data_IF_115367258424
#
_entry.id   IF_115367258424
#
_cell.length_a   1.000
_cell.length_b   1.000
_cell.length_c   1.000
_cell.angle_alpha   90.00
_cell.angle_beta   90.00
_cell.angle_gamma   90.00
#
_symmetry.space_group_name_H-M   'P 1'
#
loop_
_entity.id
_entity.type
_entity.pdbx_description
1 polymer ?
#
# COMPACT_ATOMS: atom_id res chain seq x y z
N UNK A 1 16.84 18.81 -64.16
CA UNK A 1 15.68 17.92 -64.89
C UNK A 1 14.92 17.42 -63.08
N UNK A 2 13.92 18.23 -62.62
CA UNK A 2 13.15 17.87 -63.43
C UNK A 2 12.00 17.38 -62.80
N UNK A 3 10.27 16.96 -62.29
CA UNK A 3 9.89 17.79 -61.85
C UNK A 3 8.99 17.63 -60.55
N UNK A 4 8.31 18.40 -59.82
CA UNK A 4 6.94 18.49 -59.51
C UNK A 4 6.00 18.21 -59.64
N UNK A 5 5.16 17.93 -58.63
CA UNK A 5 3.97 17.35 -58.43
C UNK A 5 3.92 17.08 -56.97
N UNK A 6 2.71 17.19 -56.09
CA UNK A 6 1.52 18.16 -56.06
C UNK A 6 1.12 18.12 -54.43
N UNK A 7 0.62 19.44 -53.93
CA UNK A 7 -0.07 19.62 -52.64
C UNK A 7 -1.31 18.66 -52.97
N UNK A 8 -1.93 18.30 -52.02
CA UNK A 8 -3.36 18.67 -51.01
C UNK A 8 -3.67 18.35 -49.52
N UNK A 9 -3.63 19.62 -49.89
CA UNK A 9 -4.05 19.84 -47.75
C UNK A 9 -5.66 19.27 -47.62
N UNK A 10 -5.75 18.80 -46.13
CA UNK A 10 -7.04 18.24 -45.67
C UNK A 10 -6.71 19.47 -44.26
N UNK A 11 -7.97 20.46 -44.38
CA UNK A 11 -8.15 21.05 -43.26
C UNK A 11 -9.50 20.42 -42.64
N UNK A 12 -9.78 20.07 -41.36
CA UNK A 12 -10.86 20.24 -40.56
C UNK A 12 -10.78 21.39 -39.82
N UNK A 13 -11.64 21.99 -39.89
CA UNK A 13 -12.53 23.30 -39.79
C UNK A 13 -13.67 23.01 -38.43
N UNK A 14 -13.60 24.11 -37.60
CA UNK A 14 -14.38 23.92 -36.25
C UNK A 14 -16.00 24.36 -36.27
N UNK A 15 -16.08 24.42 -35.38
CA UNK A 15 -17.71 25.09 -34.77
C UNK A 15 -18.73 23.97 -35.04
N UNK A 16 -20.51 24.33 -34.47
CA UNK A 16 -20.14 25.79 -33.66
C UNK A 16 -20.75 25.56 -31.85
N UNK A 17 -20.31 26.23 -31.44
CA UNK A 17 -21.16 26.63 -29.77
C UNK A 17 -22.41 26.68 -30.10
N UNK A 18 -23.22 25.98 -28.95
CA UNK A 18 -24.46 27.25 -28.49
C UNK A 18 -24.52 26.99 -27.17
N UNK A 19 -24.74 28.30 -26.59
CA UNK A 19 -25.06 28.80 -25.28
C UNK A 19 -26.82 28.14 -24.76
N UNK A 20 -26.93 28.77 -23.49
CA UNK A 20 -28.04 28.87 -22.56
C UNK A 20 -29.23 28.43 -22.75
N UNK A 21 -29.94 27.77 -21.89
CA UNK A 21 -30.50 27.70 -21.18
C UNK A 21 -30.52 27.30 -19.64
N UNK A 22 -31.38 28.64 -18.86
CA UNK A 22 -30.94 28.18 -17.17
C UNK A 22 -32.49 28.39 -16.51
N UNK A 23 -33.16 27.56 -15.68
CA UNK A 23 -33.92 28.26 -14.82
C UNK A 23 -33.02 27.83 -13.58
N UNK A 24 -33.21 28.42 -11.98
CA UNK A 24 -33.60 30.00 -12.17
C UNK A 24 -34.86 29.28 -10.80
N UNK A 25 -34.13 28.77 -9.33
CA UNK A 25 -35.41 28.68 -8.45
C UNK A 25 -34.47 29.54 -7.25
N UNK A 26 -35.03 30.50 -7.00
CA UNK A 26 -34.56 31.40 -5.59
C UNK A 26 -35.30 30.86 -4.22
N UNK A 27 -34.94 30.82 -3.05
CA UNK A 27 -35.02 29.86 -2.17
C UNK A 27 -34.59 30.47 -0.67
N UNK A 28 -34.85 32.12 -0.46
CA UNK A 28 -34.25 32.61 0.45
C UNK A 28 -35.48 31.95 1.98
N UNK A 29 -34.64 31.95 3.17
CA UNK A 29 -35.11 31.99 4.42
C UNK A 29 -34.44 31.75 5.82
N UNK A 30 -33.27 32.89 5.84
CA UNK A 30 -32.84 33.27 7.21
C UNK A 30 -34.27 32.85 8.01
N UNK A 31 -32.98 32.23 9.41
CA UNK A 31 -33.32 33.00 10.99
C UNK A 31 -32.47 32.13 12.18
N UNK A 32 -31.96 32.73 12.81
CA UNK A 32 -31.30 32.34 14.38
C UNK A 32 -32.03 32.20 15.52
N UNK A 33 -31.51 32.17 16.56
CA UNK A 33 -30.61 31.61 17.53
C UNK A 33 -31.35 30.93 18.75
N UNK A 34 -30.37 30.26 19.64
CA UNK A 34 -30.34 29.77 21.01
C UNK A 34 -30.09 28.63 21.02
N UNK A 35 -29.48 27.76 22.77
CA UNK A 35 -28.60 28.26 23.47
C UNK A 35 -28.05 27.77 24.11
N UNK A 36 -27.21 27.34 25.59
CA UNK A 36 -26.58 26.63 25.51
C UNK A 36 -26.70 26.00 27.24
N UNK A 37 -26.46 25.06 27.68
CA UNK A 37 -26.61 24.19 28.65
C UNK A 37 -24.95 23.27 29.68
N UNK A 38 -24.50 24.40 30.30
CA UNK A 38 -23.05 24.22 31.02
C UNK A 38 -23.31 23.95 32.54
N UNK A 39 -22.75 22.28 33.28
CA UNK A 39 -22.75 21.98 34.36
C UNK A 39 -20.91 21.50 34.59
N UNK A 40 -20.49 22.22 35.84
CA UNK A 40 -19.60 21.82 36.48
C UNK A 40 -19.81 21.73 37.69
N UNK A 41 -18.66 20.24 38.41
CA UNK A 41 -18.25 20.01 39.43
C UNK A 41 -17.28 19.04 39.52
N UNK A 42 -16.14 18.85 39.79
CA UNK A 42 -15.84 19.34 40.75
C UNK A 42 -15.77 18.44 42.49
N UNK A 43 -14.84 17.69 42.45
CA UNK A 43 -14.36 17.64 44.11
C UNK A 43 -15.07 17.14 44.98
N UNK A 44 -14.82 15.75 45.19
CA UNK A 44 -14.04 15.41 46.76
C UNK A 44 -13.57 14.26 46.91
N UNK A 45 -12.49 13.81 48.04
CA UNK A 45 -11.83 12.40 48.35
C UNK A 45 -11.58 12.42 50.12
N UNK A 46 -12.08 11.72 50.32
CA UNK A 46 -11.92 11.14 51.53
C UNK A 46 -11.66 9.59 52.57
N UNK A 47 -10.66 9.42 52.84
CA UNK A 47 -10.71 7.53 53.34
C UNK A 47 -11.43 7.28 54.86
N UNK A 48 -11.70 5.96 54.76
CA UNK A 48 -11.64 5.18 55.96
C UNK A 48 -11.78 3.65 55.67
N UNK A 49 -10.91 3.22 56.63
CA UNK A 49 -10.50 1.88 56.84
C UNK A 49 -11.71 1.20 58.36
N UNK A 50 -12.26 0.02 58.24
CA UNK A 50 -11.18 -0.99 58.10
C UNK A 50 -12.33 -2.37 58.20
N UNK A 51 -11.31 -3.44 58.33
CA UNK A 51 -12.54 -4.67 59.23
C UNK A 51 -13.97 -5.09 58.53
N UNK A 52 -14.35 -6.47 58.23
CA UNK A 52 -13.39 -7.99 58.14
C UNK A 52 -14.81 -8.46 57.73
N UNK A 53 -13.85 -9.31 57.69
CA UNK A 53 -14.46 -11.19 56.49
C UNK A 53 -16.24 -11.23 56.75
N UNK A 54 -16.65 -11.74 55.41
CA UNK A 54 -16.93 -12.75 55.44
C UNK A 54 -16.86 -13.94 53.90
N UNK A 55 -16.58 -14.53 54.09
CA UNK A 55 -16.40 -15.82 52.53
C UNK A 55 -17.76 -16.20 51.59
N UNK A 56 -17.89 -15.77 50.80
CA UNK A 56 -19.26 -16.52 50.06
C UNK A 56 -18.70 -16.99 48.20
N UNK A 57 -19.46 -18.00 47.90
CA UNK A 57 -18.98 -18.55 46.52
C UNK A 57 -19.73 -18.09 45.67
N UNK A 58 -20.59 -17.02 45.59
CA UNK A 58 -20.82 -16.27 44.82
C UNK A 58 -20.14 -15.53 44.08
N UNK A 59 -19.17 -15.09 44.57
CA UNK A 59 -18.35 -13.91 43.92
C UNK A 59 -17.13 -14.83 42.43
N UNK A 60 -16.58 -16.13 42.67
CA UNK A 60 -15.92 -17.11 41.98
C UNK A 60 -17.05 -17.49 41.04
N UNK A 61 -18.34 -18.22 41.46
CA UNK A 61 -19.27 -18.29 40.29
C UNK A 61 -19.60 -17.07 39.25
N UNK A 62 -19.58 -15.49 39.80
CA UNK A 62 -20.14 -14.89 38.51
C UNK A 62 -18.51 -14.24 38.43
N UNK A 63 -17.76 -14.89 38.62
CA UNK A 63 -16.34 -14.65 37.86
C UNK A 63 -15.99 -15.17 36.43
N UNK A 64 -16.06 -16.72 36.88
CA UNK A 64 -16.28 -17.94 35.78
C UNK A 64 -17.59 -17.75 35.08
N UNK A 65 -18.31 -16.95 35.55
CA UNK A 65 -20.02 -16.90 34.29
C UNK A 65 -19.06 -15.83 33.50
N UNK A 66 -18.80 -14.35 34.04
CA UNK A 66 -17.96 -13.45 33.19
C UNK A 66 -16.99 -14.08 32.19
N UNK A 67 -15.97 -14.84 32.64
CA UNK A 67 -15.03 -15.61 32.12
C UNK A 67 -15.44 -16.51 30.81
N UNK A 68 -16.36 -17.13 31.10
CA UNK A 68 -17.26 -17.99 30.19
C UNK A 68 -18.19 -16.65 29.03
N UNK A 69 -18.18 -15.96 29.69
CA UNK A 69 -18.97 -14.97 28.31
C UNK A 69 -18.27 -14.31 27.80
N UNK A 70 -16.37 -13.77 28.43
CA UNK A 70 -15.61 -13.51 27.48
C UNK A 70 -15.23 -14.42 26.72
N UNK A 71 -15.22 -15.73 26.99
CA UNK A 71 -14.41 -17.13 25.95
C UNK A 71 -15.01 -17.38 24.84
N UNK A 72 -16.37 -16.85 24.81
CA UNK A 72 -17.32 -16.66 23.88
C UNK A 72 -17.90 -15.59 22.52
N UNK A 73 -16.91 -14.15 22.50
CA UNK A 73 -16.61 -13.56 21.92
C UNK A 73 -16.01 -13.31 20.34
N UNK A 74 -15.28 -14.69 20.53
CA UNK A 74 -14.31 -15.00 19.09
C UNK A 74 -14.65 -16.11 18.53
N UNK A 75 -15.77 -16.57 19.06
CA UNK A 75 -16.36 -18.05 17.78
C UNK A 75 -17.13 -17.85 16.91
N UNK A 76 -17.24 -17.03 16.00
CA UNK A 76 -18.30 -16.93 14.22
C UNK A 76 -17.56 -18.38 13.69
N UNK A 77 -18.78 -19.22 13.70
CA UNK A 77 -17.81 -20.27 12.60
C UNK A 77 -17.74 -19.78 11.11
N UNK A 78 -16.37 -20.09 10.90
CA UNK A 78 -15.96 -19.28 9.33
C UNK A 78 -16.76 -19.89 8.37
N UNK A 79 -17.04 -18.93 7.72
CA UNK A 79 -18.33 -19.05 6.63
C UNK A 79 -17.81 -20.36 5.73
N UNK A 80 -18.85 -21.29 5.23
CA UNK A 80 -18.12 -22.57 4.41
C UNK A 80 -17.57 -22.14 3.09
N UNK A 81 -16.86 -22.51 2.26
CA UNK A 81 -16.89 -22.20 0.54
C UNK A 81 -17.64 -22.02 -0.32
N UNK A 82 -18.92 -22.46 0.59
CA UNK A 82 -20.61 -22.35 -0.53
C UNK A 82 -20.71 -21.07 0.54
N UNK A 83 -20.51 -20.47 1.24
CA UNK A 83 -21.04 -19.28 1.63
C UNK A 83 -20.37 -17.75 1.50
N UNK A 84 -19.26 -18.40 1.44
CA UNK A 84 -18.05 -17.47 0.69
C UNK A 84 -18.72 -16.67 -0.30
N UNK A 85 -18.83 -18.19 -1.32
CA UNK A 85 -18.89 -18.18 -2.95
C UNK A 85 -20.46 -17.13 -3.28
N UNK A 86 -21.41 -17.56 -2.17
CA UNK A 86 -22.76 -17.00 -2.52
C UNK A 86 -22.11 -15.32 -1.87
N UNK A 87 -21.84 -15.29 -0.74
CA UNK A 87 -21.53 -13.73 -0.14
C UNK A 87 -20.93 -12.65 -1.60
N UNK A 88 -20.14 -13.55 -2.44
CA UNK A 88 -19.43 -12.65 -3.43
C UNK A 88 -20.54 -12.33 -4.74
N UNK A 89 -21.25 -13.14 -4.80
CA UNK A 89 -22.08 -12.91 -5.93
C UNK A 89 -23.03 -12.15 -5.74
N UNK A 90 -23.91 -12.42 -4.00
CA UNK A 90 -24.73 -11.09 -3.44
C UNK A 90 -24.06 -9.73 -3.02
N UNK A 91 -23.00 -9.74 -3.42
CA UNK A 91 -21.72 -8.29 -3.34
C UNK A 91 -21.36 -8.10 -4.90
N UNK A 92 -21.19 -8.09 -6.13
CA UNK A 92 -21.06 -7.91 -6.93
C UNK A 92 -19.89 -6.90 -7.21
N UNK A 93 -20.54 -5.90 -6.30
CA UNK A 93 -19.91 -4.50 -6.22
C UNK A 93 -18.63 -4.31 -5.61
N UNK A 94 -18.21 -5.04 -4.47
CA UNK A 94 -17.54 -4.52 -3.71
C UNK A 94 -16.05 -5.38 -3.88
N UNK A 95 -14.89 -4.58 -3.45
CA UNK A 95 -14.22 -5.02 -3.24
C UNK A 95 -13.46 -6.89 -3.07
N UNK A 96 -12.53 -7.38 -3.19
CA UNK A 96 -12.50 -8.75 -2.47
C UNK A 96 -12.14 -8.77 -1.32
N UNK A 97 -10.73 -7.49 -1.07
CA UNK A 97 -10.25 -7.31 0.11
C UNK A 97 -11.25 -6.95 1.69
N UNK A 98 -12.29 -5.93 0.93
CA UNK A 98 -13.32 -5.33 1.79
C UNK A 98 -14.26 -6.12 2.18
N UNK A 99 -14.57 -7.36 1.64
CA UNK A 99 -15.60 -8.25 1.73
C UNK A 99 -15.17 -9.76 2.54
N UNK A 100 -13.64 -9.76 2.17
CA UNK A 100 -12.88 -10.88 3.53
C UNK A 100 -13.07 -10.16 4.94
N UNK A 101 -12.85 -8.71 4.63
CA UNK A 101 -13.09 -8.22 6.07
C UNK A 101 -14.28 -8.41 6.92
N UNK A 102 -15.65 -7.80 5.84
CA UNK A 102 -16.67 -8.29 6.23
C UNK A 102 -17.46 -9.59 6.85
N UNK A 103 -16.80 -10.56 6.23
CA UNK A 103 -16.84 -11.95 5.93
C UNK A 103 -15.94 -12.26 7.53
N UNK A 104 -15.07 -11.92 8.00
CA UNK A 104 -14.44 -11.91 9.08
C UNK A 104 -12.99 -13.30 8.68
N UNK A 105 -12.64 -13.29 6.94
CA UNK A 105 -11.90 -14.32 6.59
C UNK A 105 -10.53 -13.15 6.50
N UNK A 106 -9.39 -14.29 5.64
CA UNK A 106 -7.86 -13.32 4.88
C UNK A 106 -8.62 -13.74 3.70
N UNK A 107 -7.90 -12.24 2.80
CA UNK A 107 -8.20 -12.46 0.87
C UNK A 107 -8.09 -14.00 0.35
N UNK A 108 -6.80 -14.73 0.73
CA UNK A 108 -6.36 -15.89 0.70
C UNK A 108 -8.07 -17.00 0.62
N UNK A 109 -8.27 -16.56 1.65
CA UNK A 109 -9.52 -18.05 1.94
C UNK A 109 -10.68 -17.39 0.88
N UNK A 110 -11.26 -16.27 0.71
CA UNK A 110 -11.83 -15.56 -0.26
C UNK A 110 -11.27 -16.42 -1.62
N UNK A 111 -10.27 -16.35 -1.94
CA UNK A 111 -9.91 -17.30 -3.39
C UNK A 111 -9.44 -18.88 -3.42
N UNK A 112 -8.91 -19.20 -2.27
CA UNK A 112 -9.60 -20.82 -2.01
C UNK A 112 -11.07 -20.67 -1.97
N UNK A 113 -11.79 -20.20 -1.83
CA UNK A 113 -13.17 -20.97 -1.93
C UNK A 113 -13.85 -21.00 -3.36
N UNK A 114 -12.82 -20.80 -4.26
CA UNK A 114 -12.80 -21.15 -5.76
C UNK A 114 -11.96 -21.98 -6.63
N UNK A 115 -10.91 -22.43 -5.78
CA UNK A 115 -10.59 -24.22 -6.17
C UNK A 115 -11.69 -25.08 -6.53
N UNK A 116 -11.18 -25.37 -7.84
CA UNK A 116 -11.90 -26.54 -8.45
C UNK A 116 -12.80 -25.88 -9.55
N UNK A 117 -13.57 -24.33 -9.24
CA UNK A 117 -14.66 -23.80 -9.77
C UNK A 117 -14.25 -22.31 -10.94
N UNK A 118 -13.05 -22.34 -10.77
CA UNK A 118 -12.42 -20.97 -11.30
C UNK A 118 -11.15 -20.67 -10.98
N UNK A 119 -10.65 -20.91 -9.54
CA UNK A 119 -9.47 -20.63 -9.35
C UNK A 119 -8.86 -21.72 -9.21
N UNK A 120 -7.45 -22.28 -9.18
CA UNK A 120 -6.20 -23.09 -9.44
C UNK A 120 -5.30 -22.63 -8.45
N UNK A 121 -4.99 -23.64 -7.34
CA UNK A 121 -3.82 -23.58 -6.38
C UNK A 121 -2.44 -23.64 -7.17
N UNK A 122 -1.43 -22.86 -6.97
CA UNK A 122 -0.19 -22.99 -7.37
C UNK A 122 0.67 -22.84 -6.55
N UNK A 123 1.81 -23.27 -6.46
CA UNK A 123 2.81 -23.49 -5.26
C UNK A 123 3.20 -21.91 -5.46
N UNK A 124 3.99 -21.53 -4.63
CA UNK A 124 4.51 -19.91 -4.44
C UNK A 124 5.90 -19.92 -5.26
N UNK A 125 6.34 -20.49 -6.19
CA UNK A 125 7.76 -20.92 -6.41
C UNK A 125 8.56 -19.43 -7.15
N UNK A 126 8.36 -18.24 -6.50
CA UNK A 126 8.69 -17.10 -6.70
C UNK A 126 10.20 -17.04 -8.11
N UNK A 127 10.86 -17.38 -7.94
CA UNK A 127 12.01 -17.36 -8.97
C UNK A 127 11.27 -18.21 -9.82
N UNK A 128 10.55 -19.20 -10.07
CA UNK A 128 10.26 -20.24 -11.22
C UNK A 128 8.94 -18.80 -12.33
N UNK A 129 7.99 -18.81 -11.26
CA UNK A 129 7.57 -17.07 -11.53
C UNK A 129 7.82 -16.36 -12.36
N UNK A 130 8.62 -15.45 -12.01
CA UNK A 130 9.42 -14.16 -12.17
C UNK A 130 10.31 -15.13 -13.63
N UNK A 131 10.89 -16.12 -14.20
CA UNK A 131 11.42 -16.57 -14.83
C UNK A 131 10.72 -16.88 -16.09
N UNK A 132 9.30 -17.55 -15.92
CA UNK A 132 8.19 -17.79 -16.68
C UNK A 132 7.68 -16.48 -16.76
N UNK A 133 7.64 -15.81 -16.32
CA UNK A 133 6.73 -13.96 -16.45
C UNK A 133 6.83 -13.75 -18.17
N UNK A 134 8.31 -13.38 -18.15
CA UNK A 134 8.65 -13.26 -19.33
C UNK A 134 8.57 -12.97 -20.72
N UNK A 135 8.29 -14.78 -20.31
CA UNK A 135 7.33 -15.76 -22.20
C UNK A 135 5.79 -15.31 -21.40
N UNK A 136 5.09 -14.97 -20.85
CA UNK A 136 4.04 -14.36 -20.78
C UNK A 136 3.70 -12.76 -21.67
N UNK A 137 5.10 -11.89 -21.43
CA UNK A 137 4.35 -11.11 -22.34
C UNK A 137 4.41 -9.70 -21.63
N UNK A 138 3.42 -8.68 -22.15
CA UNK A 138 3.01 -7.84 -21.53
C UNK A 138 1.63 -8.00 -20.79
N UNK A 139 1.69 -7.32 -19.07
CA UNK A 139 0.89 -7.86 -17.53
C UNK A 139 0.35 -6.43 -16.96
N UNK A 140 -0.52 -6.55 -16.36
CA UNK A 140 -0.54 -5.23 -15.18
C UNK A 140 0.46 -6.08 -13.74
N UNK A 141 0.84 -5.27 -13.31
CA UNK A 141 1.41 -5.80 -12.12
C UNK A 141 0.98 -5.33 -10.61
N UNK A 142 0.58 -5.20 -9.88
CA UNK A 142 -0.77 -4.84 -8.95
C UNK A 142 0.10 -5.23 -7.72
N UNK A 143 0.43 -4.14 -6.56
CA UNK A 143 0.93 -4.18 -5.39
C UNK A 143 0.41 -3.42 -4.81
N UNK A 144 0.09 -3.52 -3.25
CA UNK A 144 -0.58 -3.02 -2.22
C UNK A 144 -0.44 -2.82 -0.64
N UNK A 145 -0.86 -2.37 0.31
CA UNK A 145 -0.80 -1.77 1.06
C UNK A 145 -2.64 -2.19 1.62
N UNK A 146 -2.87 -1.45 2.76
CA UNK A 146 -4.08 -0.95 3.14
C UNK A 146 -4.46 0.41 2.77
N UNK A 147 -3.71 0.99 2.06
CA UNK A 147 -3.77 2.51 2.11
C UNK A 147 -3.17 3.30 0.68
N UNK A 148 -2.05 2.11 0.15
CA UNK A 148 -2.01 2.81 -1.48
C UNK A 148 -2.00 1.61 -2.36
N UNK A 149 -2.18 1.34 -3.63
CA UNK A 149 -2.34 0.66 -4.70
C UNK A 149 -1.83 1.13 -5.84
N UNK A 150 -0.64 0.11 -6.25
CA UNK A 150 -0.28 0.42 -7.25
C UNK A 150 -0.36 -0.23 -8.44
N UNK A 151 -0.20 -0.09 -9.41
CA UNK A 151 -0.47 -1.00 -10.70
C UNK A 151 0.28 -0.66 -12.04
N UNK A 152 1.29 -1.62 -12.06
CA UNK A 152 2.18 -0.82 -13.20
C UNK A 152 1.87 -1.82 -14.32
N UNK A 153 2.16 -1.40 -15.85
CA UNK A 153 1.85 -1.94 -17.13
C UNK A 153 3.47 -2.28 -17.19
N UNK A 154 3.56 -3.54 -18.11
CA UNK A 154 4.37 -3.66 -18.83
C UNK A 154 4.67 -5.07 -19.05
N UNK A 155 6.38 -5.49 -19.06
CA UNK A 155 7.00 -7.14 -19.10
C UNK A 155 8.10 -7.38 -17.76
N UNK A 156 8.08 -8.07 -17.44
CA UNK A 156 8.97 -9.20 -16.33
C UNK A 156 10.33 -9.48 -16.67
N UNK A 157 11.53 -8.29 -17.34
CA UNK A 157 12.76 -8.41 -17.46
C UNK A 157 13.86 -8.19 -16.63
N UNK A 158 14.94 -8.43 -17.10
CA UNK A 158 16.14 -8.18 -16.34
C UNK A 158 15.60 -8.92 -14.52
N UNK A 159 14.99 -10.09 -14.53
CA UNK A 159 14.69 -10.63 -13.80
C UNK A 159 16.09 -11.37 -12.64
N UNK A 160 16.35 -11.02 -11.36
CA UNK A 160 17.06 -11.40 -10.74
C UNK A 160 16.57 -12.21 -9.36
N UNK A 161 16.99 -13.63 -9.94
CA UNK A 161 16.46 -14.83 -8.62
C UNK A 161 16.72 -14.95 -7.26
N UNK A 162 16.53 -14.96 -6.21
CA UNK A 162 17.21 -15.33 -4.86
C UNK A 162 16.48 -16.05 -3.81
N UNK A 163 16.86 -16.74 -2.75
CA UNK A 163 16.55 -16.97 -1.91
C UNK A 163 15.57 -16.60 -0.79
N UNK A 164 16.22 -15.24 -0.61
CA UNK A 164 15.89 -13.82 0.08
C UNK A 164 15.56 -12.76 -0.09
N UNK A 165 16.16 -12.03 -1.20
CA UNK A 165 15.72 -11.21 -1.86
C UNK A 165 15.42 -11.49 -3.90
N UNK A 166 14.61 -11.30 -4.06
CA UNK A 166 14.52 -11.39 -5.73
C UNK A 166 13.99 -10.14 -6.32
N UNK A 167 14.22 -9.70 -7.40
CA UNK A 167 14.27 -8.35 -8.37
C UNK A 167 13.65 -8.62 -9.83
N UNK A 168 13.08 -7.55 -10.00
CA UNK A 168 13.04 -7.14 -11.31
C UNK A 168 13.06 -6.08 -11.96
N UNK A 169 14.04 -5.69 -12.61
CA UNK A 169 14.88 -4.10 -12.83
C UNK A 169 14.31 -4.10 -14.54
N UNK A 170 13.07 -3.95 -14.71
CA UNK A 170 12.82 -4.15 -16.07
C UNK A 170 12.58 -2.33 -15.67
N UNK A 171 12.53 -1.94 -17.38
CA UNK A 171 12.29 -0.11 -17.74
C UNK A 171 10.61 0.30 -16.99
N UNK A 172 9.91 -0.70 -17.28
CA UNK A 172 8.66 -0.62 -16.70
C UNK A 172 8.21 -0.79 -15.59
N UNK A 173 8.27 -2.50 -15.54
CA UNK A 173 8.31 -3.31 -13.84
C UNK A 173 9.92 -3.63 -13.12
N UNK A 174 9.93 -2.59 -12.23
CA UNK A 174 11.08 -3.02 -11.25
C UNK A 174 10.45 -2.95 -9.74
N UNK A 175 10.83 -4.24 -9.32
CA UNK A 175 10.23 -4.59 -8.25
C UNK A 175 11.26 -4.96 -7.02
N UNK A 176 11.41 -5.14 -5.90
CA UNK A 176 12.24 -6.00 -4.07
C UNK A 176 11.13 -6.54 -4.10
N UNK A 177 11.23 -7.79 -4.37
CA UNK A 177 10.21 -9.10 -3.69
C UNK A 177 11.32 -9.80 -2.88
N UNK A 178 10.48 -10.53 -1.54
CA UNK A 178 11.13 -11.00 -0.71
C UNK A 178 10.21 -12.51 -0.46
N UNK A 179 10.66 -13.71 -1.42
CA UNK A 179 10.13 -14.89 -1.30
C UNK A 179 9.88 -15.56 -0.50
N UNK A 180 10.80 -16.15 1.13
CA UNK A 180 9.93 -16.59 2.01
C UNK A 180 8.90 -15.82 2.65
N UNK A 181 7.76 -14.93 2.19
CA UNK A 181 7.05 -14.44 3.05
C UNK A 181 5.78 -14.83 1.66
N UNK A 182 6.23 -15.27 0.74
CA UNK A 182 5.19 -16.35 -0.13
C UNK A 182 4.77 -17.27 0.23
N UNK A 183 3.34 -17.48 0.87
CA UNK A 183 2.97 -19.10 1.35
C UNK A 183 2.17 -19.59 0.63
N UNK A 184 1.05 -19.05 -0.02
CA UNK A 184 0.45 -19.54 -0.80
C UNK A 184 -0.28 -18.56 -2.35
N UNK A 185 -0.10 -19.39 -3.53
CA UNK A 185 -0.52 -19.34 -4.84
C UNK A 185 -1.84 -19.93 -5.38
N UNK A 186 -2.58 -18.55 -6.78
CA UNK A 186 -3.25 -19.31 -7.16
C UNK A 186 -3.36 -18.53 -8.14
N UNK A 187 -3.73 -19.42 -9.45
CA UNK A 187 -4.35 -18.73 -10.85
C UNK A 187 -6.02 -18.99 -10.82
N UNK A 188 -6.43 -17.32 -11.54
CA UNK A 188 -7.30 -17.49 -10.44
C UNK A 188 -8.06 -17.14 -12.46
N UNK A 189 -9.19 -17.93 -12.73
CA UNK A 189 -10.11 -17.08 -14.12
C UNK A 189 -11.49 -16.50 -13.30
N UNK A 190 -11.65 -14.90 -13.61
CA UNK A 190 -12.85 -14.64 -13.05
C UNK A 190 -13.52 -14.27 -14.86
N UNK A 191 -14.84 -14.64 -14.75
CA UNK A 191 -15.88 -14.48 -16.00
C UNK A 191 -16.76 -13.12 -16.08
N UNK A 192 -16.72 -12.31 -16.40
CA UNK A 192 -17.79 -10.94 -16.71
C UNK A 192 -18.61 -11.19 -17.69
N UNK A 193 -19.74 -12.01 -17.91
CA UNK A 193 -20.64 -11.81 -19.29
C UNK A 193 -19.56 -12.86 -19.95
N UNK A 194 -18.81 -12.15 -20.99
CA UNK A 194 -18.33 -13.00 -21.88
C UNK A 194 -16.52 -12.62 -21.57
N UNK A 195 -16.75 -11.37 -21.23
CA UNK A 195 -15.07 -11.77 -20.80
C UNK A 195 -14.45 -12.07 -19.91
N UNK A 196 -13.10 -12.73 -19.87
CA UNK A 196 -12.44 -13.49 -19.45
C UNK A 196 -10.88 -12.88 -18.74
N UNK A 197 -11.19 -12.19 -17.16
CA UNK A 197 -10.00 -12.04 -16.48
C UNK A 197 -9.22 -13.03 -16.06
N UNK A 198 -8.35 -12.78 -16.26
CA UNK A 198 -7.13 -14.06 -15.66
C UNK A 198 -5.89 -13.62 -15.16
N UNK A 199 -5.02 -14.08 -13.52
CA UNK A 199 -4.43 -13.59 -12.84
C UNK A 199 -3.87 -14.97 -11.92
N UNK A 200 -2.52 -14.62 -11.62
CA UNK A 200 -1.81 -15.32 -10.91
C UNK A 200 -1.87 -14.32 -9.55
N UNK A 201 -2.07 -15.18 -8.03
CA UNK A 201 -2.26 -13.71 -6.77
C UNK A 201 -1.51 -14.68 -6.09
N UNK A 202 -0.85 -13.71 -5.19
CA UNK A 202 0.01 -14.54 -3.78
C UNK A 202 -0.39 -13.71 -2.93
N UNK A 203 -0.13 -14.55 -1.78
CA UNK A 203 -0.24 -14.22 -0.15
C UNK A 203 0.87 -14.65 1.09
N UNK A 204 0.72 -14.25 1.88
CA UNK A 204 1.72 -14.61 2.96
C UNK A 204 0.79 -15.59 3.87
N UNK A 205 1.46 -16.03 4.74
CA UNK A 205 1.59 -17.62 5.73
C UNK A 205 -0.33 -16.64 6.58
N UNK A 206 -0.70 -15.51 6.53
CA UNK A 206 -1.98 -15.10 7.63
C UNK A 206 -2.68 -14.79 6.38
N UNK A 207 -2.45 -15.02 4.81
CA UNK A 207 -3.80 -14.87 3.77
C UNK A 207 -3.98 -13.62 3.63
N UNK A 208 -2.86 -12.69 3.38
CA UNK A 208 -2.92 -11.08 3.07
C UNK A 208 -2.27 -11.12 1.80
N UNK A 209 -2.70 -10.49 0.77
CA UNK A 209 -2.01 -10.62 -0.51
C UNK A 209 -0.67 -9.78 -0.44
N UNK A 210 0.04 -10.36 -0.82
CA UNK A 210 1.74 -9.77 -1.51
C UNK A 210 2.05 -8.89 -2.63
N UNK A 211 1.49 -9.88 -3.82
CA UNK A 211 1.76 -9.51 -5.06
C UNK A 211 0.24 -10.29 -6.38
N UNK A 212 -0.35 -9.52 -7.08
CA UNK A 212 -0.95 -9.90 -8.44
C UNK A 212 -0.15 -9.94 -9.44
N UNK A 213 -0.59 -10.78 -10.71
CA UNK A 213 -0.06 -10.08 -12.09
C UNK A 213 -1.37 -10.67 -12.71
N UNK A 214 -1.92 -9.49 -13.42
CA UNK A 214 -3.19 -9.98 -14.31
C UNK A 214 -2.73 -9.61 -16.10
N UNK A 215 -3.37 -10.86 -16.57
CA UNK A 215 -3.63 -10.82 -17.94
C UNK A 215 -4.55 -9.40 -18.64
N UNK A 216 -3.15 -8.97 -19.65
CA UNK A 216 -3.89 -7.53 -20.29
C UNK A 216 -4.37 -8.29 -21.47
N UNK A 217 -4.86 -7.50 -23.48
CA UNK A 217 -5.16 -7.56 -24.13
C UNK A 217 -4.00 -7.95 -24.79
N UNK A 218 -2.70 -7.99 -24.28
CA UNK A 218 -1.62 -8.51 -25.03
C UNK A 218 -0.93 -9.31 -24.71
N UNK A 219 -1.05 -10.10 -23.67
CA UNK A 219 -0.25 -11.09 -22.87
C UNK A 219 -0.55 -12.29 -23.58
N UNK A 220 0.50 -13.22 -24.21
CA UNK A 220 0.60 -14.51 -24.23
C UNK A 220 -0.09 -15.72 -23.39
N UNK A 221 -1.51 -15.81 -23.33
CA UNK A 221 -1.96 -16.55 -22.70
C UNK A 221 -1.65 -18.44 -23.37
N UNK A 222 -0.98 -18.69 -23.88
CA UNK A 222 -0.29 -20.19 -24.21
C UNK A 222 0.86 -19.99 -23.54
N UNK A 223 1.78 -19.04 -22.90
CA UNK A 223 2.84 -18.99 -22.22
C UNK A 223 1.77 -19.12 -20.21
N UNK A 224 1.29 -18.28 -20.20
CA UNK A 224 0.57 -18.01 -19.03
C UNK A 224 -0.42 -19.75 -18.57
N UNK A 225 -0.55 -20.46 -19.96
CA UNK A 225 -1.48 -21.91 -19.40
C UNK A 225 -0.13 -22.83 -19.05
N UNK A 226 0.73 -22.67 -20.09
CA UNK A 226 2.28 -23.62 -19.16
C UNK A 226 2.73 -22.84 -17.71
N UNK A 227 3.10 -21.81 -17.73
CA UNK A 227 3.02 -20.99 -16.20
C UNK A 227 2.94 -22.10 -15.27
N UNK A 228 1.24 -21.90 -15.21
CA UNK A 228 0.02 -21.74 -14.79
C UNK A 228 0.44 -23.73 -14.38
N UNK A 229 0.58 -24.40 -15.41
CA UNK A 229 0.43 -25.95 -15.04
C UNK A 229 1.94 -26.50 -14.54
N UNK A 230 2.54 -25.83 -14.83
CA UNK A 230 4.15 -25.94 -14.13
C UNK A 230 4.32 -25.52 -12.57
N UNK A 231 3.52 -24.64 -12.20
CA UNK A 231 3.08 -23.96 -11.01
C UNK A 231 2.24 -24.89 -10.19
N UNK A 232 1.66 -25.58 -10.81
CA UNK A 232 -0.26 -26.44 -10.22
C UNK A 232 0.43 -27.27 -8.99
N UNK A 233 -0.47 -26.88 -7.84
CA UNK A 233 -0.17 -27.22 -6.85
C UNK A 233 -1.09 -29.13 -6.41
N UNK A 234 -0.66 -29.77 -6.31
CA UNK A 234 -1.11 -30.94 -6.09
C UNK A 234 -2.21 -31.18 -5.14
N UNK A 235 -2.48 -30.20 -4.02
CA UNK A 235 -3.82 -29.68 -3.30
C UNK A 235 -4.47 -28.69 -3.98
N UNK A 236 -5.80 -29.32 -4.31
CA UNK A 236 -6.82 -28.69 -4.40
C UNK A 236 -8.44 -28.51 -4.08
N UNK A 237 -7.49 -28.60 -2.65
CA UNK A 237 -8.69 -28.53 -1.46
C UNK A 237 -8.98 -26.87 -1.72
N UNK A 238 -10.65 -26.83 -1.20
CA UNK A 238 -11.37 -25.14 -1.30
C UNK A 238 -11.30 -24.09 0.01
N UNK A 239 -10.30 -25.50 0.92
CA UNK A 239 -10.13 -24.74 2.09
C UNK A 239 -8.94 -24.72 2.60
N UNK A 240 -8.21 -23.63 3.16
CA UNK A 240 -6.76 -23.64 3.66
C UNK A 240 -7.07 -22.65 5.04
N UNK A 241 -6.30 -23.33 6.57
CA UNK A 241 -5.77 -23.20 7.12
C UNK A 241 -4.72 -21.77 7.10
N UNK A 242 -5.30 -20.62 7.56
CA UNK A 242 -4.12 -19.70 7.66
C UNK A 242 -3.57 -19.90 8.84
N UNK A 243 -2.76 -19.27 9.33
CA UNK A 243 -1.75 -19.15 10.41
C UNK A 243 -2.47 -17.60 10.95
N UNK A 244 -3.19 -17.55 11.94
CA UNK A 244 -3.41 -16.15 12.58
C UNK A 244 -1.91 -15.43 12.54
N UNK A 245 -2.28 -14.08 12.23
CA UNK A 245 -1.11 -13.13 11.94
C UNK A 245 -0.52 -12.82 13.21
N UNK A 246 0.75 -12.90 13.32
CA UNK A 246 1.42 -12.35 14.42
C UNK A 246 1.40 -11.02 14.07
N UNK A 247 0.75 -10.17 15.08
CA UNK A 247 0.54 -9.05 15.15
C UNK A 247 2.27 -8.54 15.71
N UNK A 248 2.69 -7.38 15.64
CA UNK A 248 4.31 -7.57 15.97
C UNK A 248 5.54 -7.97 15.51
N UNK A 249 5.25 -8.93 14.27
CA UNK A 249 6.72 -9.11 13.78
C UNK A 249 7.80 -8.21 13.93
N UNK A 250 7.25 -6.62 13.83
CA UNK A 250 8.36 -5.52 13.65
C UNK A 250 8.06 -5.00 14.96
N UNK A 251 8.20 -5.09 15.98
CA UNK A 251 7.71 -4.68 17.49
C UNK A 251 8.86 -5.32 18.67
N UNK A 252 9.94 -5.65 18.04
CA UNK A 252 11.37 -5.98 19.03
C UNK A 252 11.10 -4.98 19.76
N UNK A 253 10.43 -5.25 21.26
CA UNK A 253 11.30 -4.13 22.58
C UNK A 253 12.38 -3.84 23.15
N UNK A 254 12.98 -2.76 22.77
CA UNK A 254 14.21 -2.78 23.66
C UNK A 254 14.55 -2.54 24.52
N UNK A 255 15.38 -4.08 24.81
CA UNK A 255 15.99 -4.20 26.43
C UNK A 255 16.86 -3.01 26.77
N UNK A 256 17.41 -2.20 25.67
CA UNK A 256 18.03 -1.10 25.39
C UNK A 256 17.98 -0.52 24.19
N UNK A 257 17.59 0.86 24.33
CA UNK A 257 17.06 1.62 23.31
C UNK A 257 18.61 2.55 22.66
N UNK A 258 19.01 2.62 21.14
CA UNK A 258 19.74 3.19 20.95
C UNK A 258 19.58 4.52 20.93
N UNK A 259 21.42 5.50 21.37
CA UNK A 259 20.69 7.07 21.67
C UNK A 259 20.62 7.61 20.43
N UNK A 260 19.91 8.82 20.75
CA UNK A 260 20.06 9.91 19.59
C UNK A 260 21.82 9.86 18.32
N UNK A 261 22.61 10.05 19.37
CA UNK A 261 24.12 9.89 19.07
C UNK A 261 24.39 9.16 17.93
N UNK A 262 24.27 7.74 18.83
CA UNK A 262 24.37 6.52 18.26
C UNK A 262 23.62 6.33 16.38
N UNK A 263 22.42 7.15 16.53
CA UNK A 263 21.68 7.22 15.42
C UNK A 263 22.38 8.12 14.65
N UNK A 264 23.02 8.95 14.79
CA UNK A 264 23.49 10.10 14.01
C UNK A 264 24.76 10.09 13.91
N UNK A 265 25.24 9.17 14.46
CA UNK A 265 26.72 9.07 14.30
C UNK A 265 26.77 7.61 12.73
N UNK A 266 25.91 7.11 13.01
CA UNK A 266 25.74 6.13 12.16
C UNK A 266 25.00 6.37 10.35
N UNK A 267 24.10 7.30 10.73
CA UNK A 267 23.23 7.92 9.79
C UNK A 267 24.28 9.13 8.83
N UNK A 268 25.39 9.61 9.65
CA UNK A 268 26.19 10.54 8.83
C UNK A 268 27.08 9.74 8.20
N UNK A 269 27.29 8.36 8.45
CA UNK A 269 28.37 7.37 7.40
C UNK A 269 27.72 6.65 6.47
N UNK A 270 26.14 6.99 6.34
CA UNK A 270 25.58 5.76 5.36
C UNK A 270 26.57 6.41 3.99
N UNK A 271 26.96 5.68 3.37
CA UNK A 271 27.66 5.89 1.93
C UNK A 271 26.94 5.54 0.60
N UNK A 272 25.54 4.54 0.93
CA UNK A 272 24.61 4.09 0.25
C UNK A 272 23.31 3.67 0.50
N UNK A 273 21.71 3.97 0.20
CA UNK A 273 20.64 4.00 0.84
C UNK A 273 20.48 2.96 1.38
N UNK A 274 21.02 1.87 0.52
CA UNK A 274 20.73 0.17 0.91
C UNK A 274 20.92 0.28 2.35
N UNK A 275 22.21 0.64 2.42
CA UNK A 275 22.72 0.44 4.37
C UNK A 275 21.57 1.01 5.15
N UNK A 276 20.69 1.51 5.00
CA UNK A 276 20.19 2.27 6.06
C UNK A 276 19.02 1.23 6.71
N UNK A 277 18.57 0.19 5.90
CA UNK A 277 17.90 -0.65 6.17
C UNK A 277 18.96 -1.42 7.56
N UNK A 278 19.99 -2.14 7.21
CA UNK A 278 20.84 -2.89 8.38
C UNK A 278 21.33 -2.06 9.21
N UNK A 279 21.44 -0.58 9.42
CA UNK A 279 21.73 0.13 10.33
C UNK A 279 20.31 0.50 11.06
N UNK A 280 19.35 0.37 10.64
CA UNK A 280 17.69 1.01 11.74
C UNK A 280 17.92 -1.23 12.35
N UNK A 281 17.89 -2.05 11.47
CA UNK A 281 17.99 -3.20 12.39
C UNK A 281 19.71 -3.55 13.32
N UNK A 282 20.73 -2.75 12.55
CA UNK A 282 22.02 -2.79 14.15
C UNK A 282 21.57 -2.26 15.58
N UNK A 283 20.86 -0.41 15.39
CA UNK A 283 20.43 0.11 16.36
C UNK A 283 18.67 -0.54 17.16
N UNK A 284 18.57 -1.62 16.01
CA UNK A 284 16.58 -2.17 17.03
C UNK A 284 15.75 -0.87 16.79
N UNK A 285 16.08 0.11 15.66
CA UNK A 285 15.08 1.16 15.90
C UNK A 285 13.94 0.60 14.39
N UNK A 286 12.76 1.26 14.74
CA UNK A 286 12.01 0.70 13.20
C UNK A 286 12.09 2.53 12.45
N UNK A 287 11.86 2.59 11.17
CA UNK A 287 12.43 3.44 10.60
C UNK A 287 11.52 4.41 11.17
N UNK A 288 10.10 4.88 11.09
CA UNK A 288 9.57 5.69 11.79
C UNK A 288 10.00 6.47 13.29
N UNK A 289 10.82 5.69 14.11
CA UNK A 289 11.04 6.10 15.27
C UNK A 289 12.87 6.95 14.85
N UNK A 290 13.30 5.69 14.02
CA UNK A 290 14.93 6.75 13.71
C UNK A 290 14.68 8.00 13.21
N UNK A 291 13.40 8.19 12.20
CA UNK A 291 13.14 9.09 11.19
C UNK A 291 12.32 10.39 12.11
N UNK A 292 12.03 10.03 13.43
CA UNK A 292 11.50 10.88 14.21
C UNK A 292 12.70 11.53 15.11
N UNK A 293 13.59 10.37 15.52
CA UNK A 293 14.70 11.09 16.39
C UNK A 293 15.91 11.81 16.10
N UNK A 294 16.46 11.32 14.81
CA UNK A 294 17.90 11.71 14.23
C UNK A 294 17.43 13.31 13.84
N UNK A 295 16.50 13.93 13.78
CA UNK A 295 16.42 15.46 13.56
C UNK A 295 16.82 16.28 12.60
N UNK A 296 16.06 17.75 12.39
CA UNK A 296 15.85 18.27 11.20
C UNK A 296 16.94 18.37 10.51
N UNK A 297 18.10 18.04 10.84
CA UNK A 297 19.19 18.24 9.56
C UNK A 297 18.78 17.11 8.48
N UNK A 298 18.59 15.88 8.87
CA UNK A 298 18.41 14.45 8.09
C UNK A 298 16.84 14.28 8.53
N UNK A 299 15.77 14.71 9.13
CA UNK A 299 14.38 14.89 8.60
C UNK A 299 13.81 15.73 9.49
N UNK A 300 12.77 15.92 8.44
CA UNK A 300 11.87 17.24 9.03
C UNK A 300 10.55 16.54 8.96
N UNK A 301 8.96 17.15 9.76
CA UNK A 301 8.11 16.53 9.32
C UNK A 301 7.16 17.41 8.30
N UNK A 302 6.47 17.35 7.59
CA UNK A 302 5.79 18.00 6.56
C UNK A 302 3.45 18.17 7.03
N UNK A 303 3.54 18.86 6.82
CA UNK A 303 1.76 18.81 6.94
C UNK A 303 1.08 18.01 5.66
N UNK A 304 0.11 17.52 6.03
CA UNK A 304 -0.49 16.37 5.58
C UNK A 304 -1.10 16.37 4.04
N UNK A 305 -1.27 17.97 3.61
CA UNK A 305 -1.40 17.96 2.22
C UNK A 305 0.04 18.65 1.36
N UNK A 306 1.31 17.97 2.23
CA UNK A 306 2.44 18.17 1.07
C UNK A 306 2.31 17.09 0.23
N UNK A 307 2.09 16.10 0.41
CA UNK A 307 1.53 14.93 -0.55
C UNK A 307 1.01 15.20 -1.81
N UNK A 308 -0.09 16.05 -1.55
CA UNK A 308 -1.08 16.31 -2.54
C UNK A 308 -0.56 17.74 -3.62
N UNK A 309 0.12 18.54 -3.05
CA UNK A 309 1.07 19.26 -3.03
C UNK A 309 2.26 19.20 -4.37
N UNK A 310 2.92 17.85 -3.47
CA UNK A 310 4.21 17.02 -4.50
C UNK A 310 3.41 16.36 -5.49
N UNK A 311 2.29 16.03 -5.61
CA UNK A 311 1.39 15.59 -6.84
C UNK A 311 1.42 16.33 -7.68
N UNK A 312 0.83 17.30 -7.11
CA UNK A 312 -0.20 18.43 -8.10
C UNK A 312 1.43 19.09 -9.11
N UNK A 313 2.58 19.55 -8.14
CA UNK A 313 3.77 19.90 -8.85
C UNK A 313 4.54 19.35 -9.59
N UNK A 314 4.93 17.81 -9.66
CA UNK A 314 5.13 16.68 -10.28
C UNK A 314 4.33 16.20 -11.26
N UNK A 315 3.27 16.57 -11.32
CA UNK A 315 2.41 16.72 -12.73
C UNK A 315 2.63 17.70 -13.74
N UNK A 316 2.45 19.41 -13.31
CA UNK A 316 2.49 20.33 -13.64
C UNK A 316 3.47 20.29 -14.42
N UNK A 317 4.61 19.91 -13.33
CA UNK A 317 6.12 20.26 -14.44
C UNK A 317 6.79 19.27 -15.30
N UNK A 318 6.15 17.60 -15.55
CA UNK A 318 5.69 16.50 -15.62
C UNK A 318 7.17 15.45 -15.15
N UNK A 319 7.71 15.56 -14.10
CA UNK A 319 8.81 15.66 -12.98
C UNK A 319 9.02 14.41 -13.07
N UNK A 320 10.35 13.83 -13.30
CA UNK A 320 10.66 12.73 -13.18
C UNK A 320 10.85 11.88 -11.78
N UNK A 321 9.99 11.32 -11.07
CA UNK A 321 10.03 10.90 -9.62
C UNK A 321 10.10 9.13 -9.80
N UNK A 322 10.49 8.97 -8.57
CA UNK A 322 10.08 7.53 -8.02
C UNK A 322 9.22 6.96 -7.47
N UNK A 323 7.81 6.21 -7.14
CA UNK A 323 6.84 6.33 -6.35
C UNK A 323 7.06 4.83 -5.87
N UNK A 324 7.40 4.51 -4.75
CA UNK A 324 6.97 2.89 -4.03
C UNK A 324 5.75 2.87 -3.05
N UNK A 325 5.40 1.65 -3.62
CA UNK A 325 4.28 1.42 -2.77
C UNK A 325 5.20 -0.40 -2.43
N UNK A 326 4.34 -0.80 -0.88
CA UNK A 326 5.02 -2.16 -0.52
C UNK A 326 3.84 -2.36 0.65
N UNK A 327 4.54 -4.07 0.79
CA UNK A 327 4.12 -4.45 1.83
C UNK A 327 5.27 -5.29 2.54
N UNK A 328 5.01 -6.79 2.85
CA UNK A 328 6.32 -7.33 4.07
C UNK A 328 6.75 -8.44 2.79
N UNK A 329 6.15 -8.51 1.49
CA UNK A 329 6.27 -9.79 0.43
C UNK A 329 6.60 -9.22 -0.63
N UNK A 330 6.67 -7.73 -1.34
CA UNK A 330 7.05 -7.48 -2.21
C UNK A 330 6.73 -5.59 -2.08
N UNK A 331 7.74 -4.85 -2.92
CA UNK A 331 8.00 -3.29 -3.12
C UNK A 331 7.52 -3.37 -4.81
N UNK A 332 6.80 -2.51 -5.23
CA UNK A 332 6.97 -2.12 -6.53
C UNK A 332 6.80 -0.59 -6.45
N UNK A 333 7.63 -0.69 -7.86
CA UNK A 333 8.50 0.87 -8.01
C UNK A 333 8.00 1.38 -9.06
N UNK A 334 7.31 2.63 -9.37
CA UNK A 334 7.33 3.45 -11.08
C UNK A 334 8.33 4.46 -10.70
N UNK A 335 9.03 4.25 -11.80
CA UNK A 335 10.23 5.14 -11.85
C UNK A 335 9.97 6.35 -13.30
N UNK A 336 9.35 7.50 -13.17
CA UNK A 336 9.12 8.24 -14.51
C UNK A 336 8.31 9.43 -14.22
N UNK A 337 7.57 10.15 -15.12
CA UNK A 337 6.71 11.31 -15.14
C UNK A 337 5.75 10.62 -14.25
N UNK A 338 4.48 11.70 -13.98
CA UNK A 338 3.03 11.18 -13.74
C UNK A 338 2.00 12.54 -14.49
N UNK A 339 1.16 12.70 -15.10
CA UNK A 339 0.50 13.05 -15.70
C UNK A 339 -1.11 13.66 -15.70
N UNK A 340 -1.85 12.21 -15.30
CA UNK A 340 -3.39 12.43 -14.97
C UNK A 340 -3.75 11.97 -13.34
N UNK A 341 -3.17 13.19 -12.36
CA UNK A 341 -3.37 13.00 -11.46
C UNK A 341 -5.21 13.75 -10.97
N UNK A 342 -5.68 12.97 -10.40
CA UNK A 342 -7.11 13.09 -9.74
C UNK A 342 -7.63 12.77 -8.33
N UNK A 343 -8.07 13.96 -7.95
CA UNK A 343 -8.45 13.95 -6.33
C UNK A 343 -9.82 13.57 -6.37
N UNK A 344 -10.61 12.27 -6.07
CA UNK A 344 -11.95 11.48 -5.57
C UNK A 344 -12.07 11.49 -4.49
N UNK A 345 -12.83 12.08 -3.93
CA UNK A 345 -12.76 12.32 -2.08
C UNK A 345 -11.79 11.68 -1.84
N UNK A 346 -11.58 10.96 -0.76
CA UNK A 346 -10.40 10.58 0.20
C UNK A 346 -9.44 10.25 -0.22
N UNK A 347 -9.06 9.83 -1.69
CA UNK A 347 -8.32 9.70 -2.61
C UNK A 347 -7.46 10.35 -3.45
N UNK A 348 -5.87 10.36 -3.72
CA UNK A 348 -5.55 10.85 -4.75
C UNK A 348 -5.10 9.44 -6.07
N UNK A 349 -5.37 9.88 -6.96
CA UNK A 349 -5.23 8.94 -8.07
C UNK A 349 -4.29 9.11 -9.05
N UNK A 350 -3.59 8.83 -9.46
CA UNK A 350 -2.75 8.76 -10.54
C UNK A 350 -3.14 7.60 -11.49
N UNK A 351 -3.79 7.79 -12.98
CA UNK A 351 -4.32 7.42 -13.92
C UNK A 351 -3.67 7.65 -15.34
N UNK A 352 -2.05 7.01 -15.19
CA UNK A 352 -1.50 7.16 -16.33
C UNK A 352 -1.60 6.08 -17.26
N UNK A 353 -1.03 5.72 -18.41
CA UNK A 353 -0.97 5.16 -19.06
C UNK A 353 -0.41 3.49 -19.31
N UNK A 354 0.33 3.98 -18.91
CA UNK A 354 1.24 2.01 -17.87
C UNK A 354 1.72 2.07 -16.74
N UNK A 355 1.03 3.27 -15.69
CA UNK A 355 0.99 3.68 -14.54
C UNK A 355 -0.36 3.87 -13.79
N UNK A 356 -0.86 3.13 -12.96
CA UNK A 356 -2.19 3.60 -11.76
C UNK A 356 -1.44 3.66 -10.56
N UNK A 357 -1.87 4.91 -9.66
CA UNK A 357 -2.37 4.92 -8.36
C UNK A 357 -3.04 5.61 -7.62
N UNK A 358 -3.47 4.45 -6.69
CA UNK A 358 -4.88 4.53 -5.55
C UNK A 358 -4.09 4.80 -3.80
N UNK A 359 -4.60 6.41 -3.53
CA UNK A 359 -3.81 6.86 -2.57
C UNK A 359 -4.37 6.95 -1.91
N UNK A 360 -4.95 6.79 -0.59
CA UNK A 360 -6.43 7.07 0.54
C UNK A 360 -5.45 8.04 1.51
N UNK A 361 -4.97 9.32 0.81
CA UNK A 361 -4.45 9.93 2.04
C UNK A 361 -5.25 10.55 3.70
N UNK A 362 -6.83 9.88 3.56
CA UNK A 362 -7.61 10.15 4.70
C UNK A 362 -6.56 8.75 5.69
N UNK A 363 -5.62 7.84 5.93
CA UNK A 363 -4.97 6.95 5.97
C UNK A 363 -3.76 7.45 6.53
N UNK A 364 -3.26 8.63 6.27
CA UNK A 364 -1.82 9.08 6.28
C UNK A 364 -2.20 10.02 7.40
N UNK A 365 -1.01 9.88 8.57
CA UNK A 365 -0.67 10.39 10.14
C UNK A 365 0.14 11.05 10.39
N UNK A 366 1.30 11.28 9.30
CA UNK A 366 2.61 11.37 9.66
C UNK A 366 3.17 11.59 7.88
N UNK A 367 3.94 12.55 8.07
CA UNK A 367 4.73 13.57 6.46
C UNK A 367 5.81 13.58 6.88
N UNK A 368 6.70 12.68 6.53
CA UNK A 368 8.33 12.90 6.64
C UNK A 368 9.18 13.53 5.32
N UNK A 369 9.99 14.34 5.78
CA UNK A 369 10.86 14.91 4.65
C UNK A 369 12.50 13.92 5.22
N UNK A 370 13.09 13.12 4.56
CA UNK A 370 14.39 12.54 4.95
C UNK A 370 15.41 12.51 4.47
N UNK A 371 16.10 12.88 4.40
CA UNK A 371 17.84 13.10 3.66
C UNK A 371 18.66 11.80 4.02
N UNK A 372 19.12 11.33 3.46
CA UNK A 372 20.05 10.20 3.64
C UNK A 372 21.76 10.39 2.70
N UNK A 373 22.60 10.55 3.11
CA UNK A 373 23.89 10.74 3.03
C UNK A 373 23.92 9.55 1.82
N UNK A 374 24.69 9.80 0.55
CA UNK A 374 25.58 9.37 -0.45
C UNK A 374 27.08 9.32 -0.76
N UNK A 375 27.64 8.41 -1.46
CA UNK A 375 28.91 8.93 -1.56
C UNK A 375 28.82 10.29 -2.41
N UNK A 376 27.29 10.21 -3.65
CA UNK A 376 27.18 11.40 -4.35
C UNK A 376 26.15 12.29 -4.07
N UNK A 377 26.74 12.91 -2.31
CA UNK A 377 26.24 13.90 -1.78
C UNK A 377 24.90 13.25 -1.13
N UNK A 378 23.95 13.91 -1.37
CA UNK A 378 22.60 12.43 -0.17
C UNK A 378 21.33 13.06 -1.49
N UNK A 379 20.52 12.08 -0.68
CA UNK A 379 19.01 11.47 -1.57
C UNK A 379 18.37 12.14 0.20
N UNK A 380 16.92 12.35 -0.79
CA UNK A 380 16.11 13.43 -0.22
C UNK A 380 14.69 12.70 -0.91
N UNK A 381 14.03 11.93 0.48
CA UNK A 381 12.75 11.16 0.01
C UNK A 381 11.55 11.72 1.18
N UNK A 382 10.55 11.50 0.25
CA UNK A 382 9.44 12.37 1.40
C UNK A 382 8.82 10.66 1.51
N UNK A 383 8.22 10.42 2.65
CA UNK A 383 7.93 9.13 3.48
C UNK A 383 6.80 9.62 4.29
N UNK A 384 5.15 8.47 3.83
CA UNK A 384 3.97 8.73 4.52
C UNK A 384 3.77 7.20 5.37
N UNK A 385 3.52 8.10 6.50
CA UNK A 385 2.85 6.73 7.47
C UNK A 385 1.82 6.43 7.50
N UNK A 386 1.21 5.77 8.37
CA UNK A 386 -0.32 5.05 8.82
C UNK A 386 -0.39 5.22 10.25
N UNK A 387 -1.60 4.77 10.97
CA UNK A 387 -1.86 5.55 12.19
C UNK A 387 -1.41 4.33 13.07
N UNK A 388 -0.89 3.09 12.38
CA UNK A 388 -0.22 1.66 13.14
C UNK A 388 1.47 2.14 12.59
N UNK A 389 1.55 3.18 12.45
CA UNK A 389 3.16 3.52 11.88
C UNK A 389 4.12 2.62 11.02
N UNK A 390 3.09 1.96 10.32
CA UNK A 390 3.58 1.78 8.76
C UNK A 390 3.80 2.61 7.94
N UNK A 391 4.59 2.34 6.86
CA UNK A 391 5.01 3.07 5.63
C UNK A 391 4.29 2.67 4.55
N UNK A 392 3.07 3.82 4.44
CA UNK A 392 2.03 3.87 3.05
C UNK A 392 2.76 3.64 1.59
N UNK A 393 3.61 4.79 2.01
CA UNK A 393 4.38 4.87 0.09
C UNK A 393 5.40 6.04 0.42
N UNK A 394 6.29 5.85 -0.36
CA UNK A 394 7.75 6.50 -0.06
C UNK A 394 7.99 7.03 -1.98
N UNK A 395 8.57 8.22 -1.46
CA UNK A 395 9.11 9.22 -3.07
C UNK A 395 10.38 9.93 -3.14
N UNK A 396 10.67 9.51 -4.61
CA UNK A 396 12.38 10.07 -4.65
C UNK A 396 12.01 10.77 -5.81
N UNK A 397 12.93 11.61 -6.33
CA UNK A 397 13.84 12.00 -8.06
C UNK A 397 13.93 10.78 -8.58
N UNK A 398 13.69 11.16 -9.53
CA UNK A 398 14.25 9.85 -10.64
C UNK A 398 15.81 9.81 -11.08
N UNK A 399 16.67 9.21 -10.39
CA UNK A 399 17.88 8.93 -10.47
C UNK A 399 18.65 7.42 -10.75
N UNK A 400 19.73 7.50 -11.53
CA UNK A 400 20.34 6.00 -11.55
C UNK A 400 21.80 5.80 -10.05
N UNK A 401 21.98 4.67 -9.71
CA UNK A 401 23.02 4.59 -8.97
C UNK A 401 23.97 5.04 -9.61
N UNK A 402 24.97 5.92 -8.20
CA UNK A 402 26.13 6.82 -9.18
C UNK A 402 25.62 8.05 -9.01
N UNK A 403 24.49 8.35 -9.24
CA UNK A 403 23.70 9.67 -9.89
C UNK A 403 23.40 10.22 -8.47
N UNK A 404 23.72 11.33 -8.47
CA UNK A 404 22.81 12.57 -7.06
C UNK A 404 21.82 12.34 -7.69
N UNK A 405 20.69 13.15 -6.26
CA UNK A 405 19.35 13.31 -6.92
C UNK A 405 19.47 14.67 -7.65
N UNK A 406 18.15 14.72 -8.00
CA UNK A 406 17.85 16.06 -9.32
C UNK A 406 17.66 17.00 -8.11
N UNK A 407 17.99 18.18 -8.70
CA UNK A 407 17.81 19.39 -7.91
C UNK A 407 16.16 20.04 -7.99
N UNK A 408 15.57 19.83 -9.03
CA UNK A 408 14.23 19.84 -9.04
C UNK A 408 13.22 19.42 -8.34
N UNK A 409 13.58 18.22 -8.23
CA UNK A 409 13.35 16.96 -6.98
C UNK A 409 13.34 17.48 -5.50
N UNK A 410 15.11 17.97 -5.20
CA UNK A 410 15.39 18.57 -4.41
C UNK A 410 14.65 19.74 -3.66
N UNK A 411 14.23 20.63 -4.40
CA UNK A 411 13.94 22.02 -4.24
C UNK A 411 12.15 22.17 -3.95
N UNK A 412 11.65 20.94 -4.45
CA UNK A 412 10.29 20.72 -4.55
C UNK A 412 10.24 19.74 -3.07
N UNK A 413 11.12 19.11 -2.60
CA UNK A 413 11.08 18.35 -1.20
C UNK A 413 10.97 18.97 -0.26
N UNK A 414 12.41 20.02 -0.77
CA UNK A 414 12.56 20.94 0.70
C UNK A 414 11.90 22.30 1.03
N UNK A 415 10.88 22.91 -0.09
CA UNK A 415 10.07 23.92 -0.13
C UNK A 415 8.12 23.14 0.48
N UNK A 416 8.31 22.22 0.16
CA UNK A 416 6.88 21.80 1.09
C UNK A 416 6.68 22.43 2.23
N UNK A 417 5.12 22.45 2.56
CA UNK A 417 4.86 23.16 3.83
C UNK A 417 5.33 21.94 4.96
N UNK A 418 6.28 22.60 5.92
CA UNK A 418 6.34 21.92 7.19
C UNK A 418 5.41 21.87 8.17
N UNK A 419 5.17 21.04 9.44
CA UNK A 419 4.94 21.60 10.34
C UNK A 419 6.23 22.19 11.05
N UNK A 420 5.92 23.62 12.18
CA UNK A 420 6.36 24.01 12.50
C UNK A 420 7.15 23.25 13.87
N UNK A 421 8.52 23.58 13.97
CA UNK A 421 9.15 22.95 14.79
C UNK A 421 8.91 23.29 16.58
N UNK A 422 9.16 22.35 17.55
CA UNK A 422 8.70 23.33 18.68
C UNK A 422 10.44 24.21 19.34
N UNK A 423 9.58 25.71 18.66
CA UNK A 423 10.83 26.58 18.78
C UNK A 423 11.54 26.35 20.38
N UNK A 424 12.80 26.44 20.22
CA UNK A 424 14.07 26.35 21.40
C UNK A 424 13.87 27.98 21.85
N UNK A 425 13.83 27.50 23.09
CA UNK A 425 12.81 28.70 24.02
C UNK A 425 14.08 28.53 25.41
#
# INVERSE_FOLDING_TARGET
MSGLGQNLSARVESAPRRSDDMPGFDGDHALSPAAPCSWTSRRSASSTTLSSVDDHPATELILNKQMKVVKHMDQRERPSPHEIRRAQQDNPKIREHDLAARLGISEAELVAAHCGLGAIRVEPRVNDLLTGLEAVGEVVAHTRNESAVHEKFGVYDKVVTGNKHALVLGDEIDLRIFPKVWAHGFAVEKRSGKDIVRSLQFFDAAGKAMHKVQLGPASNLNAYQKLVAELESSNQEPIVVFKASRANDDAEVPDQAATVEDLRECWSQLTDVHQFFDMLKRLRLSRREAVRMVGEVYAWALEKDAIGAMFQQAAEDEMPIMCFVGNRGCIQIHSGPIKWVKTIGPWINVLDETFHLHLGTHHIKEVWAVRKPTKDGHVTSLEAYGADGKMIIQFFGKRREGEGEREDWRFLAETLPRIPGPTAA
#
